data_IF_021653485590
#
_entry.id   IF_021653485590
#
_cell.length_a   1.000
_cell.length_b   1.000
_cell.length_c   1.000
_cell.angle_alpha   90.00
_cell.angle_beta   90.00
_cell.angle_gamma   90.00
#
_symmetry.space_group_name_H-M   'P 1'
#
loop_
_entity.id
_entity.type
_entity.pdbx_description
1 polymer ?
#
# COMPACT_ATOMS: atom_id res chain seq x y z
N UNK A 1 -21.90 -11.40 7.44
CA UNK A 1 -22.87 -10.22 6.94
C UNK A 1 -22.65 -9.80 5.38
N UNK A 2 -22.68 -9.99 4.81
CA UNK A 2 -22.81 -9.57 3.28
C UNK A 2 -22.21 -8.03 3.31
N UNK A 3 -21.24 -7.49 2.93
CA UNK A 3 -21.19 -6.04 2.53
C UNK A 3 -21.52 -5.93 1.34
N UNK A 4 -22.76 -5.16 1.11
CA UNK A 4 -23.24 -4.47 0.24
C UNK A 4 -22.90 -3.34 -0.58
N UNK A 5 -21.23 -3.54 -1.09
CA UNK A 5 -20.69 -2.76 -1.87
C UNK A 5 -21.93 -1.86 -2.44
N UNK A 6 -22.39 -0.87 -1.89
CA UNK A 6 -23.09 0.31 -3.44
C UNK A 6 -22.39 0.72 -4.68
N UNK A 7 -22.58 -0.23 -5.56
CA UNK A 7 -21.70 0.06 -6.70
C UNK A 7 -23.01 0.63 -7.69
N UNK A 8 -22.87 2.46 -7.45
CA UNK A 8 -23.49 2.85 -8.48
C UNK A 8 -23.00 3.32 -9.92
N UNK A 9 -24.20 2.56 -10.02
CA UNK A 9 -24.46 2.19 -11.86
C UNK A 9 -25.07 3.86 -12.28
N UNK A 10 -24.08 4.86 -13.30
CA UNK A 10 -24.80 6.24 -13.83
C UNK A 10 -25.83 6.29 -14.85
N UNK A 11 -26.73 6.52 -14.97
CA UNK A 11 -27.19 6.25 -16.42
C UNK A 11 -27.00 6.12 -17.34
N UNK A 12 -25.86 6.34 -17.50
CA UNK A 12 -24.75 5.81 -18.84
C UNK A 12 -24.11 4.35 -18.69
N UNK A 13 -24.24 3.74 -18.06
CA UNK A 13 -24.15 2.32 -17.64
C UNK A 13 -22.65 2.17 -17.37
N UNK A 14 -21.89 2.97 -16.91
CA UNK A 14 -20.64 3.15 -16.69
C UNK A 14 -20.39 3.20 -14.78
N UNK A 15 -19.84 2.08 -14.40
CA UNK A 15 -19.31 2.04 -13.16
C UNK A 15 -18.75 2.83 -11.99
N UNK A 16 -19.34 3.90 -11.51
CA UNK A 16 -18.72 4.85 -10.54
C UNK A 16 -17.98 4.18 -9.38
N UNK A 17 -16.57 4.34 -9.47
CA UNK A 17 -15.70 3.71 -8.18
C UNK A 17 -15.40 4.65 -7.29
N UNK A 18 -15.63 4.34 -6.04
CA UNK A 18 -16.16 5.11 -4.96
C UNK A 18 -15.17 5.46 -3.88
N UNK A 19 -14.40 3.54 -3.67
CA UNK A 19 -13.72 3.78 -2.70
C UNK A 19 -12.31 3.42 -3.45
N UNK A 20 -11.90 3.76 -2.23
CA UNK A 20 -9.66 3.16 -2.34
C UNK A 20 -9.49 2.62 -1.07
N UNK A 21 -9.26 1.13 -1.29
CA UNK A 21 -8.87 0.63 0.68
C UNK A 21 -7.71 1.25 -0.07
N UNK A 22 -6.99 1.51 1.49
CA UNK A 22 -5.45 2.40 2.05
C UNK A 22 -4.85 1.47 2.93
N UNK A 23 -5.62 0.00 3.45
CA UNK A 23 -4.97 -0.93 4.18
C UNK A 23 -5.22 -2.43 3.27
N UNK A 24 -3.94 -2.57 3.42
CA UNK A 24 -3.95 -4.32 2.46
C UNK A 24 -2.42 -4.63 2.89
N UNK A 25 -2.12 -5.99 2.85
CA UNK A 25 -1.34 -6.91 3.02
C UNK A 25 -1.56 -8.00 1.98
N UNK A 26 -0.31 -8.24 1.22
CA UNK A 26 0.32 -9.73 0.53
C UNK A 26 0.96 -10.20 0.82
N UNK A 27 1.45 -11.37 0.66
CA UNK A 27 2.73 -12.46 0.86
C UNK A 27 3.70 -11.88 1.51
N UNK A 28 4.08 -10.29 0.81
CA UNK A 28 5.44 -9.82 1.72
C UNK A 28 5.30 -9.42 2.77
N UNK A 29 3.93 -9.33 3.58
CA UNK A 29 4.08 -9.03 5.26
C UNK A 29 4.43 -10.40 5.63
N UNK A 30 4.46 -11.15 4.91
CA UNK A 30 5.34 -12.90 5.69
C UNK A 30 6.82 -13.11 6.19
N UNK A 31 7.32 -12.15 5.71
CA UNK A 31 8.62 -11.53 6.00
C UNK A 31 8.96 -11.59 7.33
N UNK A 32 7.88 -10.81 7.85
CA UNK A 32 7.72 -10.44 9.45
C UNK A 32 6.95 -11.61 10.70
N UNK A 33 5.41 -11.46 9.82
CA UNK A 33 4.43 -12.22 10.34
C UNK A 33 3.76 -13.17 9.32
N UNK A 34 3.37 -14.26 9.55
CA UNK A 34 2.98 -15.21 8.29
C UNK A 34 1.17 -15.09 8.43
N UNK A 35 0.87 -13.66 7.89
CA UNK A 35 -0.78 -13.76 8.17
C UNK A 35 -1.19 -13.53 6.67
N UNK A 36 -0.85 -13.17 6.15
CA UNK A 36 -1.22 -13.05 4.64
C UNK A 36 -0.88 -14.02 3.49
N UNK A 37 -1.72 -14.34 2.42
CA UNK A 37 -1.75 -15.56 1.58
C UNK A 37 -2.09 -14.40 -0.06
N UNK A 38 -2.65 -12.94 0.27
CA UNK A 38 -2.88 -12.28 -0.68
C UNK A 38 -1.46 -12.12 -2.05
N UNK A 39 -1.78 -12.11 -3.36
CA UNK A 39 -0.87 -11.76 -4.14
C UNK A 39 -1.47 -10.42 -4.83
N UNK A 40 -0.37 -10.08 -5.17
CA UNK A 40 -0.50 -8.77 -5.73
C UNK A 40 -1.32 -8.71 -6.84
N UNK A 41 -0.87 -9.24 -7.95
CA UNK A 41 -1.84 -9.48 -9.06
C UNK A 41 -3.48 -9.81 -8.65
N UNK A 42 -3.47 -10.61 -8.22
CA UNK A 42 -4.97 -11.16 -7.66
C UNK A 42 -5.89 -10.26 -6.82
N UNK A 43 -5.21 -9.09 -6.12
CA UNK A 43 -5.71 -8.02 -5.08
C UNK A 43 -5.82 -7.16 -6.08
N UNK A 44 -5.16 -6.84 -7.14
CA UNK A 44 -5.52 -5.66 -7.86
C UNK A 44 -6.85 -6.05 -9.04
N UNK A 45 -7.04 -7.45 -9.43
CA UNK A 45 -7.64 -8.14 -10.52
C UNK A 45 -8.92 -7.95 -9.40
N UNK A 46 -9.36 -8.57 -8.37
CA UNK A 46 -10.97 -8.56 -7.67
C UNK A 46 -11.02 -7.11 -7.04
N UNK A 47 -9.98 -6.47 -6.49
CA UNK A 47 -10.36 -4.58 -6.85
C UNK A 47 -11.35 -4.08 -7.82
N UNK A 48 -10.44 -4.51 -9.06
CA UNK A 48 -10.81 -3.46 -10.04
C UNK A 48 -12.54 -4.88 -10.19
N UNK A 49 -12.99 -6.24 -10.00
CA UNK A 49 -14.23 -6.90 -10.21
C UNK A 49 -15.15 -6.35 -9.49
N UNK A 50 -14.85 -5.60 -8.74
CA UNK A 50 -15.99 -5.26 -7.10
C UNK A 50 -15.86 -3.54 -6.96
N UNK A 51 -15.32 -3.19 -8.09
CA UNK A 51 -15.20 -1.98 -8.84
C UNK A 51 -15.20 -1.18 -7.69
N UNK A 52 -13.67 -1.13 -6.76
CA UNK A 52 -12.90 -0.33 -6.26
C UNK A 52 -12.19 1.04 -7.38
N UNK A 53 -12.28 1.69 -6.72
CA UNK A 53 -11.06 3.22 -7.42
C UNK A 53 -9.73 2.91 -7.17
N UNK A 54 -9.23 1.66 -6.44
CA UNK A 54 -8.11 1.53 -6.18
C UNK A 54 -7.65 1.16 -5.01
N UNK A 55 -6.17 0.59 -4.71
CA UNK A 55 -5.99 0.20 -3.73
C UNK A 55 -4.66 0.42 -3.17
N UNK A 56 -3.79 0.68 -1.59
CA UNK A 56 -2.85 0.73 -1.43
C UNK A 56 -2.04 -0.44 -1.04
N UNK A 57 -1.10 -0.84 -1.43
CA UNK A 57 -0.38 -1.86 -0.59
C UNK A 57 0.61 -1.26 0.49
N UNK A 58 0.63 -1.90 1.72
CA UNK A 58 0.46 -1.60 2.65
C UNK A 58 1.42 -2.52 3.85
N UNK A 59 2.07 -3.32 3.50
CA UNK A 59 2.89 -4.46 3.80
C UNK A 59 3.14 -3.95 5.05
N UNK A 60 3.75 -5.31 6.33
CA UNK A 60 3.99 -4.91 7.32
C UNK A 60 5.65 -4.58 7.51
N UNK A 61 6.33 -3.18 7.61
CA UNK A 61 7.42 -2.62 7.88
C UNK A 61 8.31 -3.26 6.31
N UNK A 62 8.05 -3.60 4.96
CA UNK A 62 8.50 -3.99 3.72
C UNK A 62 7.89 -3.43 2.62
N UNK A 63 8.72 -2.72 1.82
CA UNK A 63 8.87 -2.35 0.48
C UNK A 63 9.38 -3.24 -0.20
N UNK A 64 9.73 -4.87 -0.44
CA UNK A 64 10.47 -5.59 -0.98
C UNK A 64 9.19 -6.14 -1.97
N UNK A 65 7.93 -5.56 -2.06
CA UNK A 65 7.06 -5.99 -3.28
C UNK A 65 6.60 -4.88 -4.02
N UNK A 66 7.01 -3.68 -3.74
CA UNK A 66 6.51 -2.28 -4.42
C UNK A 66 6.67 -2.50 -6.02
N UNK A 67 7.34 -2.84 -6.49
CA UNK A 67 7.95 -3.61 -7.81
C UNK A 67 7.08 -4.26 -8.39
N UNK A 68 6.55 -5.23 -8.00
CA UNK A 68 6.16 -6.25 -8.31
C UNK A 68 4.28 -5.82 -8.26
N UNK A 69 4.40 -4.85 -7.13
CA UNK A 69 2.80 -4.18 -7.37
C UNK A 69 2.75 -3.44 -8.77
N UNK A 70 3.34 -2.62 -8.93
CA UNK A 70 3.51 -1.47 -10.12
C UNK A 70 3.42 -2.37 -11.53
N UNK A 71 4.17 -3.72 -11.35
CA UNK A 71 4.45 -4.02 -12.43
C UNK A 71 2.86 -5.28 -12.48
N UNK A 72 2.21 -5.23 -11.85
CA UNK A 72 1.08 -6.26 -11.89
C UNK A 72 -0.24 -4.92 -12.01
N UNK A 73 -0.36 -3.69 -11.59
CA UNK A 73 -1.00 -2.19 -12.08
C UNK A 73 -0.62 -2.16 -13.41
N UNK A 74 0.25 -2.06 -13.58
CA UNK A 74 0.78 -1.51 -15.15
C UNK A 74 0.49 -2.45 -16.43
N UNK A 75 0.40 -3.99 -16.18
CA UNK A 75 -0.22 -5.06 -16.85
C UNK A 75 -1.70 -4.79 -16.57
N UNK A 76 -2.18 -4.71 -15.52
CA UNK A 76 -4.04 -3.74 -14.95
C UNK A 76 -4.19 -3.63 -16.04
N UNK A 77 -3.82 -2.09 -16.48
CA UNK A 77 -3.80 -0.56 -17.03
C UNK A 77 -3.84 -1.22 -18.57
N UNK A 78 -3.27 -2.14 -18.60
CA UNK A 78 -2.77 -2.47 -20.02
C UNK A 78 -3.94 -3.25 -21.03
N UNK A 79 -4.49 -4.27 -19.87
CA UNK A 79 -5.21 -5.22 -20.16
C UNK A 79 -6.48 -4.53 -20.31
N UNK A 80 -7.05 -4.05 -19.38
CA UNK A 80 -8.14 -3.04 -19.24
C UNK A 80 -8.67 -2.40 -20.49
N UNK A 81 -7.23 -1.21 -20.71
CA UNK A 81 -6.94 -0.28 -21.87
C UNK A 81 -7.17 -1.20 -23.43
N UNK A 82 -6.40 -2.23 -23.35
CA UNK A 82 -6.79 -2.64 -24.51
C UNK A 82 -8.44 -3.40 -25.43
N UNK A 83 -9.20 -3.82 -23.95
CA UNK A 83 -10.39 -4.39 -23.90
C UNK A 83 -11.56 -3.13 -24.24
N UNK A 84 -11.36 -1.75 -23.45
CA UNK A 84 -11.84 -0.73 -23.77
C UNK A 84 -11.95 0.09 -25.04
N UNK A 85 -10.59 0.14 -25.50
CA UNK A 85 -10.23 0.88 -26.53
C UNK A 85 -9.55 -0.09 -27.38
N UNK A 86 -9.93 -0.78 -28.15
CA UNK A 86 -9.36 -1.54 -28.68
C UNK A 86 -8.72 -1.27 -30.03
N UNK A 87 -8.81 0.15 -30.78
CA UNK A 87 -8.57 0.62 -31.86
C UNK A 87 -7.54 1.96 -31.72
N UNK A 88 -7.76 2.27 -30.28
CA UNK A 88 -6.80 2.97 -29.29
C UNK A 88 -5.49 3.23 -28.81
N UNK A 89 -4.38 3.61 -29.37
CA UNK A 89 -2.81 3.59 -29.03
C UNK A 89 -2.99 2.91 -27.34
N UNK A 90 -2.53 2.55 -26.94
CA UNK A 90 -2.20 2.70 -25.42
C UNK A 90 -1.24 4.30 -25.35
N UNK A 91 -1.83 5.34 -24.59
CA UNK A 91 -1.52 6.24 -23.96
C UNK A 91 -0.61 6.46 -22.64
N UNK A 92 0.06 6.81 -21.97
CA UNK A 92 0.90 7.11 -20.68
C UNK A 92 0.42 5.94 -19.57
N UNK A 93 0.60 5.25 -18.67
CA UNK A 93 -0.10 4.98 -17.32
C UNK A 93 -0.50 5.85 -16.60
N UNK A 94 -0.17 7.27 -16.71
CA UNK A 94 -1.32 8.26 -15.71
C UNK A 94 -2.32 8.07 -16.44
N UNK A 95 -2.46 8.39 -17.90
CA UNK A 95 -3.49 8.84 -18.37
C UNK A 95 -4.54 7.61 -18.73
N UNK A 96 -4.28 6.31 -18.23
CA UNK A 96 -4.88 5.15 -18.60
C UNK A 96 -4.93 4.52 -17.28
N UNK A 97 -4.62 5.41 -16.21
CA UNK A 97 -5.07 5.34 -15.11
C UNK A 97 -6.43 6.08 -14.58
N UNK A 98 -5.90 7.50 -15.28
CA UNK A 98 -7.28 8.50 -14.98
C UNK A 98 -8.74 8.24 -15.96
N UNK A 99 -8.35 7.54 -16.93
CA UNK A 99 -9.45 7.03 -17.77
C UNK A 99 -9.96 6.18 -17.46
N UNK A 100 -9.48 4.96 -16.87
CA UNK A 100 -10.05 3.64 -16.47
C UNK A 100 -10.67 3.66 -14.89
N UNK A 101 -10.77 4.72 -13.99
CA UNK A 101 -10.74 5.41 -13.02
C UNK A 101 -10.41 4.38 -11.43
N UNK A 102 -8.76 4.17 -11.89
CA UNK A 102 -8.35 3.13 -10.85
C UNK A 102 -6.75 3.11 -10.87
N UNK A 103 -6.35 3.14 -9.71
CA UNK A 103 -5.36 3.86 -9.16
C UNK A 103 -4.39 2.83 -7.81
N UNK A 104 -3.23 2.42 -8.23
CA UNK A 104 -2.55 1.66 -6.96
C UNK A 104 -1.41 2.64 -6.42
N UNK A 105 -1.70 2.78 -4.81
CA UNK A 105 -0.58 3.58 -4.31
C UNK A 105 0.25 2.46 -3.52
N UNK A 106 1.69 2.98 -3.40
CA UNK A 106 2.40 2.20 -2.70
C UNK A 106 2.63 3.01 -1.09
N UNK A 107 2.73 2.26 -0.21
CA UNK A 107 2.32 2.29 0.95
C UNK A 107 3.18 1.35 2.13
N UNK A 108 3.53 1.37 3.25
CA UNK A 108 4.15 0.61 4.09
C UNK A 108 3.11 1.09 5.59
N UNK A 109 2.94 -0.40 5.98
CA UNK A 109 2.56 -0.32 8.16
C UNK A 109 3.91 -0.82 8.62
N UNK A 110 4.31 0.80 9.12
CA UNK A 110 5.09 0.78 9.81
C UNK A 110 5.07 0.72 11.63
N UNK A 111 5.72 -0.02 12.22
CA UNK A 111 5.91 -0.18 13.40
C UNK A 111 6.35 0.89 14.95
N UNK A 112 5.57 2.06 14.80
CA UNK A 112 5.98 3.32 15.62
C UNK A 112 6.54 2.78 17.15
N UNK A 113 7.87 2.77 17.71
CA UNK A 113 8.19 2.67 18.89
C UNK A 113 8.51 4.03 19.44
N UNK A 114 8.92 3.48 20.65
CA UNK A 114 9.93 4.63 21.83
C UNK A 114 11.29 4.40 21.41
N UNK A 115 11.99 5.46 21.41
CA UNK A 115 13.69 5.57 21.25
C UNK A 115 14.22 5.14 21.96
N UNK A 116 15.27 4.06 21.80
CA UNK A 116 16.14 3.35 22.28
C UNK A 116 15.57 2.29 22.95
N UNK A 117 14.43 1.93 22.68
CA UNK A 117 13.88 0.48 22.92
C UNK A 117 15.27 -0.70 22.71
N UNK A 118 15.96 -1.39 24.01
CA UNK A 118 16.53 -2.34 24.08
C UNK A 118 15.52 -3.51 23.37
N UNK A 119 16.23 -4.30 23.09
CA UNK A 119 16.67 -5.69 22.63
C UNK A 119 15.73 -6.86 23.85
N UNK A 120 15.87 -6.27 24.73
CA UNK A 120 15.00 -6.72 26.07
C UNK A 120 14.34 -6.44 26.76
N UNK A 121 13.55 -4.82 26.05
CA UNK A 121 12.27 -4.27 26.39
C UNK A 121 11.38 -5.20 25.87
N UNK A 122 9.99 -5.06 26.65
CA UNK A 122 8.55 -5.29 26.23
C UNK A 122 8.20 -4.00 25.58
N UNK A 123 8.45 -3.02 24.90
CA UNK A 123 8.00 -1.99 24.53
C UNK A 123 6.75 -2.30 23.65
N UNK A 124 5.89 -0.90 23.36
CA UNK A 124 4.63 -0.89 23.08
C UNK A 124 4.85 -0.69 21.36
N UNK A 125 4.69 -1.29 20.18
CA UNK A 125 4.75 -1.13 18.81
C UNK A 125 3.54 -0.44 18.40
N UNK A 126 3.04 0.79 18.25
CA UNK A 126 1.79 1.09 17.34
C UNK A 126 2.45 1.00 15.68
N UNK A 127 0.88 0.40 15.36
CA UNK A 127 0.96 0.40 13.65
C UNK A 127 0.77 1.52 13.25
N UNK A 128 1.08 2.24 12.54
CA UNK A 128 0.73 2.98 11.17
C UNK A 128 1.05 3.16 9.89
N UNK A 129 0.06 3.53 9.24
CA UNK A 129 0.02 3.36 7.99
C UNK A 129 0.43 4.61 7.06
N UNK A 130 1.52 4.40 6.16
CA UNK A 130 1.76 5.82 5.35
C UNK A 130 1.59 5.29 4.15
N UNK A 131 1.14 6.20 3.43
CA UNK A 131 1.01 5.93 2.19
C UNK A 131 1.49 7.13 1.08
N UNK A 132 2.42 6.80 0.05
CA UNK A 132 2.85 7.61 -0.46
C UNK A 132 2.10 8.57 -1.81
N UNK A 133 2.06 9.52 -1.88
CA UNK A 133 0.99 10.83 -3.28
C UNK A 133 1.91 10.72 -4.04
N UNK A 134 3.63 10.67 -4.11
CA UNK A 134 4.35 10.90 -4.84
C UNK A 134 5.57 9.89 -5.18
N UNK A 135 6.75 10.30 -6.11
CA UNK A 135 7.84 10.36 -5.72
C UNK A 135 8.36 10.24 -4.86
N UNK A 136 8.28 11.65 -4.13
CA UNK A 136 9.61 12.06 -3.16
C UNK A 136 8.57 11.18 -2.08
N UNK A 137 7.42 10.39 -1.86
CA UNK A 137 6.66 9.87 -0.68
C UNK A 137 7.57 8.72 -0.72
N UNK A 138 7.31 7.79 -2.13
CA UNK A 138 7.78 6.36 -1.45
C UNK A 138 9.56 6.48 -1.83
N UNK A 139 10.24 7.83 -1.52
CA UNK A 139 11.58 7.51 -1.42
C UNK A 139 11.51 7.61 -0.09
N UNK A 140 10.90 8.64 0.88
CA UNK A 140 10.82 8.84 2.24
C UNK A 140 10.84 7.32 2.70
N UNK A 141 9.37 6.75 2.32
CA UNK A 141 9.14 5.36 2.98
C UNK A 141 9.66 4.42 3.12
N UNK A 142 10.81 4.23 1.42
CA UNK A 142 12.26 3.31 1.01
C UNK A 142 13.11 3.62 2.26
N UNK A 143 13.48 5.24 2.96
CA UNK A 143 14.25 5.80 3.56
C UNK A 143 13.77 4.79 5.31
N UNK A 144 12.61 5.44 5.47
CA UNK A 144 12.06 4.89 7.06
C UNK A 144 12.31 3.35 6.68
N UNK A 145 11.72 2.57 6.00
CA UNK A 145 11.80 0.77 6.08
C UNK A 145 13.74 0.76 6.30
N UNK A 146 14.51 1.43 5.62
CA UNK A 146 15.75 1.02 5.33
C UNK A 146 16.49 1.38 6.87
N UNK A 147 15.82 2.44 7.57
CA UNK A 147 16.45 2.71 8.65
C UNK A 147 15.77 1.76 10.12
N UNK A 148 14.64 1.37 9.46
CA UNK A 148 13.87 0.55 10.79
C UNK A 148 15.11 -0.79 10.68
N UNK A 149 15.06 -1.39 9.45
CA UNK A 149 15.61 -2.44 9.32
C UNK A 149 16.76 -2.94 9.95
N UNK A 150 18.32 -1.70 9.48
CA UNK A 150 19.19 -1.86 9.78
C UNK A 150 19.18 -1.69 11.92
N UNK A 151 18.09 -1.71 12.07
CA UNK A 151 18.11 -1.88 13.56
C UNK A 151 17.23 -2.72 14.46
N UNK A 152 16.62 -3.80 13.04
CA UNK A 152 16.25 -4.67 13.26
C UNK A 152 16.61 -5.51 14.52
N UNK A 153 16.01 -6.84 15.12
CA UNK A 153 16.52 -7.73 16.04
C UNK A 153 15.35 -8.74 15.92
N UNK A 154 15.59 -10.04 15.97
CA UNK A 154 14.79 -11.59 16.29
C UNK A 154 14.87 -11.84 17.79
N UNK A 155 13.89 -12.06 18.46
CA UNK A 155 13.97 -12.71 20.06
C UNK A 155 13.10 -14.00 19.37
N UNK A 156 11.93 -13.60 19.62
CA UNK A 156 10.24 -14.59 19.15
C UNK A 156 9.43 -14.23 18.00
N UNK A 157 9.60 -12.73 17.94
CA UNK A 157 9.11 -12.29 16.80
C UNK A 157 10.16 -11.02 16.14
N UNK A 158 10.42 -11.09 14.36
CA UNK A 158 10.92 -10.26 14.24
C UNK A 158 10.53 -8.56 14.73
N UNK A 159 11.84 -7.70 14.89
CA UNK A 159 11.19 -6.62 15.67
C UNK A 159 12.03 -5.72 14.57
N UNK A 160 11.43 -4.60 13.96
CA UNK A 160 11.50 -3.71 12.99
C UNK A 160 11.09 -2.12 13.21
N UNK A 161 11.98 -1.45 14.29
CA UNK A 161 11.23 0.09 14.95
C UNK A 161 11.41 0.96 14.42
N UNK A 162 10.86 2.14 13.61
CA UNK A 162 10.23 3.56 13.30
C UNK A 162 10.44 3.88 14.61
N UNK A 163 11.29 5.01 14.81
CA UNK A 163 11.59 5.75 15.57
C UNK A 163 10.91 7.45 15.46
N UNK A 164 10.66 7.97 16.34
CA UNK A 164 9.31 9.24 15.86
C UNK A 164 10.77 10.24 15.14
N UNK A 165 12.28 10.12 16.08
CA UNK A 165 13.13 10.90 15.09
C UNK A 165 13.39 10.89 13.68
N UNK A 166 12.98 9.45 13.34
CA UNK A 166 12.91 8.54 11.93
C UNK A 166 12.16 9.21 11.07
N UNK A 167 11.04 9.63 11.77
CA UNK A 167 9.57 10.25 11.05
C UNK A 167 9.93 12.11 11.04
N UNK A 168 10.74 12.27 11.79
CA UNK A 168 10.87 13.75 12.09
C UNK A 168 11.94 14.24 10.95
N UNK A 169 13.21 12.98 10.85
CA UNK A 169 14.12 13.47 9.66
C UNK A 169 14.09 13.35 8.31
N UNK A 170 12.82 12.07 8.28
CA UNK A 170 12.72 11.90 6.97
C UNK A 170 11.72 12.37 6.47
N UNK A 171 10.34 12.41 7.05
CA UNK A 171 8.71 12.56 6.47
C UNK A 171 8.68 14.30 6.31
N UNK A 172 9.32 14.93 5.05
CA UNK A 172 8.83 16.26 4.38
C UNK A 172 8.32 16.45 3.81
N UNK A 173 7.81 17.83 3.60
CA UNK A 173 7.09 18.09 2.22
C UNK A 173 6.08 17.78 2.03
N UNK A 174 5.29 17.07 3.03
CA UNK A 174 3.69 16.63 2.79
C UNK A 174 3.10 15.34 1.56
N UNK A 175 4.24 14.95 1.23
CA UNK A 175 4.14 13.63 0.55
C UNK A 175 4.04 12.36 0.79
N UNK A 176 3.44 12.30 2.46
CA UNK A 176 2.76 11.17 2.46
C UNK A 176 1.59 11.59 2.85
N UNK A 177 0.77 10.42 2.80
CA UNK A 177 -0.56 10.63 3.59
C UNK A 177 -0.34 9.27 5.40
N UNK A 178 -0.90 9.61 6.04
CA UNK A 178 -0.99 8.95 6.90
C UNK A 178 -2.04 8.41 7.97
N UNK A 179 -2.12 7.57 8.35
CA UNK A 179 -3.47 7.11 9.38
C UNK A 179 -2.90 6.08 10.20
N UNK A 180 -4.09 5.81 11.45
CA UNK A 180 -3.89 5.03 12.20
C UNK A 180 -4.03 3.57 11.32
N UNK A 181 -3.67 2.00 11.85
CA UNK A 181 -4.07 0.98 11.28
C UNK A 181 -4.93 0.32 11.85
N UNK A 182 -4.95 -0.53 12.65
CA UNK A 182 -5.49 -1.42 13.52
C UNK A 182 -5.53 -0.90 15.12
N UNK A 183 -6.45 -1.59 15.68
CA UNK A 183 -6.70 -1.76 17.44
C UNK A 183 -5.17 -1.25 18.05
N UNK A 184 -4.15 -1.63 17.76
CA UNK A 184 -3.04 -1.42 17.81
C UNK A 184 -2.17 -0.55 17.54
N UNK A 185 -2.42 0.68 16.44
CA UNK A 185 -2.01 1.83 16.17
C UNK A 185 -2.33 2.64 17.19
#
# INVERSE_FOLDING_TARGET
KNIKYNIYIKKTGEIMRNYFSVHNHTEYSNLKLIDSINRADRMIDYAWEIGLSGLAFTDHDCVSGHLKFLKAYKSKLEKEWTKQFPDIDKPSYEEMSKQLDFKVALGNEIYLSEEGLDKDQLGHFYHMILVAKDAEGWKQIKQLSSAAWQRAWCKAILRTPTYPSDLFNIVKGGHLICTTACLGG
#
